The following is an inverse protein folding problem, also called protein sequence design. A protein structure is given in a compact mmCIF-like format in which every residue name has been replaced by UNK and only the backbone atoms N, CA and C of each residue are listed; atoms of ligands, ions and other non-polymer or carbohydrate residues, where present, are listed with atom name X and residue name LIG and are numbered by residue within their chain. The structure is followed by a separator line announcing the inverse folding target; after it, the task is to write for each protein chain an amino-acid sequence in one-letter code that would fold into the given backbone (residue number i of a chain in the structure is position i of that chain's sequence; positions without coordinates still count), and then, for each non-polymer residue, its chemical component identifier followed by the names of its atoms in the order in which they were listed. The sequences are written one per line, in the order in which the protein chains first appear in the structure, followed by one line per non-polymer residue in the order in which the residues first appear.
data_IF_340942157212
#
_entry.id   IF_340942157212
#
_cell.length_a   1.000
_cell.length_b   1.000
_cell.length_c   1.000
_cell.angle_alpha   90.00
_cell.angle_beta   90.00
_cell.angle_gamma   90.00
#
_symmetry.space_group_name_H-M   'P 1'
#
loop_
_entity.id
_entity.type
_entity.pdbx_description
1 polymer ?
#
# COMPACT_ATOMS: atom_id res chain seq x y z
N UNK A 1 7.92 34.41 8.65
CA UNK A 1 7.35 33.38 8.43
C UNK A 1 6.69 32.41 8.64
N UNK A 2 5.42 32.06 8.89
CA UNK A 2 4.03 32.50 7.74
C UNK A 2 2.75 32.90 9.22
N UNK A 3 2.57 34.13 8.17
CA UNK A 3 1.04 34.64 9.04
C UNK A 3 -0.13 33.71 8.01
N UNK A 4 -0.19 32.49 7.79
CA UNK A 4 -1.30 31.93 7.47
C UNK A 4 -1.86 32.25 8.30
N UNK A 5 -3.53 33.66 7.82
CA UNK A 5 -4.47 34.14 8.08
C UNK A 5 -5.74 33.12 8.80
N UNK A 6 -5.50 32.70 10.15
CA UNK A 6 -6.98 31.59 10.93
C UNK A 6 -8.34 32.01 10.03
N UNK A 7 -8.49 33.01 9.37
CA UNK A 7 -9.70 33.38 8.44
C UNK A 7 -9.44 32.17 7.26
N UNK A 8 -8.45 32.27 6.55
CA UNK A 8 -8.33 31.36 4.93
C UNK A 8 -8.35 30.10 5.39
N UNK A 9 -8.13 29.13 6.89
CA UNK A 9 -7.63 27.82 7.27
C UNK A 9 -9.30 27.75 7.93
N UNK A 10 -9.90 28.70 8.56
CA UNK A 10 -11.37 28.29 8.73
C UNK A 10 -12.19 28.18 7.57
N UNK A 11 -12.03 29.33 6.73
CA UNK A 11 -12.82 29.44 5.00
C UNK A 11 -12.72 28.22 4.32
N UNK A 12 -11.32 27.44 3.92
CA UNK A 12 -10.99 26.34 3.44
C UNK A 12 -11.63 25.08 3.98
N UNK A 13 -11.29 24.90 5.39
CA UNK A 13 -12.69 23.88 6.08
C UNK A 13 -13.93 23.76 5.69
N UNK A 14 -14.36 24.90 5.94
CA UNK A 14 -15.91 25.59 5.83
C UNK A 14 -16.76 24.96 4.36
N UNK A 15 -15.62 25.69 3.64
CA UNK A 15 -15.82 25.24 2.49
C UNK A 15 -15.71 23.99 1.93
N UNK A 16 -15.04 22.91 2.13
CA UNK A 16 -14.86 21.45 1.83
C UNK A 16 -15.62 21.00 2.52
N UNK A 17 -16.00 21.14 3.47
CA UNK A 17 -17.21 20.49 4.71
C UNK A 17 -18.46 20.89 4.10
N UNK A 18 -18.80 22.02 3.62
CA UNK A 18 -20.11 21.94 2.68
C UNK A 18 -20.12 21.41 1.32
N UNK A 19 -19.11 21.43 0.85
CA UNK A 19 -18.74 20.60 -0.27
C UNK A 19 -18.96 19.41 0.03
N UNK A 20 -18.48 18.57 0.74
CA UNK A 20 -18.73 16.77 1.02
C UNK A 20 -19.26 16.63 1.94
N UNK A 21 -20.12 17.20 2.07
CA UNK A 21 -20.86 16.84 3.46
C UNK A 21 -22.61 16.84 3.55
N UNK A 22 -22.44 17.89 2.85
CA UNK A 22 -24.20 18.48 2.64
C UNK A 22 -24.46 18.55 1.18
N UNK A 23 -25.62 18.35 0.76
CA UNK A 23 -26.31 17.77 -0.04
C UNK A 23 -26.05 19.56 -1.16
N UNK A 24 -25.83 20.71 -0.58
CA UNK A 24 -25.88 22.07 -1.33
C UNK A 24 -25.56 22.14 -2.54
N UNK A 25 -25.90 22.53 -3.46
CA UNK A 25 -25.23 23.04 -4.66
C UNK A 25 -24.49 23.76 -4.76
N UNK A 26 -22.64 23.93 -5.80
CA UNK A 26 -22.26 24.98 -6.06
C UNK A 26 -22.47 26.39 -5.75
N UNK A 27 -23.88 26.41 -6.40
CA UNK A 27 -24.02 27.77 -6.52
C UNK A 27 -24.51 28.57 -4.57
N UNK A 28 -25.38 27.37 -3.98
CA UNK A 28 -25.60 27.80 -2.71
C UNK A 28 -24.38 27.50 -1.95
N UNK A 29 -23.74 26.89 -1.94
CA UNK A 29 -22.25 27.49 -1.05
C UNK A 29 -21.64 28.56 -1.54
N UNK A 30 -21.36 28.77 -2.99
CA UNK A 30 -20.61 30.09 -3.33
C UNK A 30 -21.79 31.26 -2.80
N UNK A 31 -22.69 31.33 -2.74
CA UNK A 31 -23.44 32.34 -2.57
C UNK A 31 -23.78 32.75 -0.69
N UNK A 32 -23.87 31.45 0.13
CA UNK A 32 -23.14 31.13 1.27
C UNK A 32 -22.43 31.73 2.32
N UNK A 33 -21.07 31.63 1.43
CA UNK A 33 -19.96 32.35 1.60
C UNK A 33 -18.99 33.78 1.24
N UNK A 34 -20.31 33.99 0.27
CA UNK A 34 -19.63 35.13 -0.79
C UNK A 34 -18.55 35.16 -1.39
N UNK A 35 -18.51 34.14 -2.28
CA UNK A 35 -17.24 33.71 -2.96
C UNK A 35 -18.16 33.45 -4.57
N UNK A 36 -16.77 33.64 -5.62
CA UNK A 36 -16.95 33.40 -6.82
C UNK A 36 -16.96 31.75 -6.83
N UNK A 37 -17.44 31.07 -7.75
CA UNK A 37 -17.37 29.66 -7.93
C UNK A 37 -16.44 28.96 -8.09
N UNK A 38 -15.26 30.05 -9.32
CA UNK A 38 -13.90 30.05 -9.43
C UNK A 38 -13.38 29.78 -8.45
N UNK A 39 -13.26 30.81 -7.19
CA UNK A 39 -12.77 30.94 -6.17
C UNK A 39 -12.99 29.82 -5.09
N UNK A 40 -14.57 28.69 -5.18
CA UNK A 40 -14.83 28.40 -4.15
C UNK A 40 -14.01 26.58 -4.53
N UNK A 41 -13.83 26.30 -6.47
CA UNK A 41 -13.16 25.37 -6.52
C UNK A 41 -12.08 25.21 -6.27
N UNK A 42 -11.55 26.76 -6.83
CA UNK A 42 -9.60 26.60 -5.54
C UNK A 42 -9.45 25.99 -4.49
N UNK A 43 -10.47 26.31 -3.69
CA UNK A 43 -10.35 25.88 -1.96
C UNK A 43 -10.68 24.30 -1.84
N UNK A 44 -11.90 24.02 -2.87
CA UNK A 44 -11.74 22.62 -2.75
C UNK A 44 -11.00 21.46 -2.83
N UNK A 45 -10.86 20.54 -1.86
CA UNK A 45 -9.62 19.72 -2.33
C UNK A 45 -10.39 18.33 -2.77
N UNK A 46 -9.89 17.60 -2.99
CA UNK A 46 -10.22 16.39 -3.25
C UNK A 46 -10.03 15.31 -1.97
N UNK A 47 -11.42 14.11 -1.81
CA UNK A 47 -11.60 13.49 -0.80
C UNK A 47 -10.81 12.25 -0.70
N UNK A 48 -9.80 12.33 0.45
CA UNK A 48 -9.07 10.67 0.35
C UNK A 48 -10.42 9.77 0.78
N UNK A 49 -9.73 8.60 -0.06
CA UNK A 49 -10.30 7.94 -0.29
C UNK A 49 -9.98 6.50 1.11
N UNK A 50 -8.56 6.95 1.83
CA UNK A 50 -8.08 5.27 2.08
C UNK A 50 -7.93 4.27 1.74
N UNK A 51 -7.67 4.28 0.38
CA UNK A 51 -7.28 2.96 -0.65
C UNK A 51 -5.78 3.44 -1.16
N UNK A 52 -4.95 2.90 -1.25
CA UNK A 52 -3.74 3.38 -2.18
C UNK A 52 -3.74 2.65 -3.15
N UNK A 53 -3.48 3.64 -4.56
CA UNK A 53 -3.01 3.44 -6.19
C UNK A 53 -2.35 2.07 -6.21
N UNK A 54 -3.13 1.15 -6.77
CA UNK A 54 -2.18 0.03 -7.28
C UNK A 54 -0.69 -0.15 -7.98
N UNK A 55 -0.96 1.12 -8.35
CA UNK A 55 0.58 1.98 -9.59
C UNK A 55 1.76 2.23 -9.41
N UNK A 56 1.28 3.38 -8.18
CA UNK A 56 2.33 4.01 -7.18
C UNK A 56 2.58 3.59 -6.09
N UNK A 57 1.21 3.24 -5.19
CA UNK A 57 1.52 3.49 -3.85
C UNK A 57 0.55 4.45 -3.10
N UNK A 58 0.18 5.85 -3.76
CA UNK A 58 -0.10 7.24 -2.90
C UNK A 58 -1.28 6.94 -2.71
N UNK A 59 -2.16 7.54 -1.92
CA UNK A 59 -3.19 7.69 -1.05
C UNK A 59 -4.38 8.15 -2.95
N UNK A 60 -5.80 7.07 -2.77
CA UNK A 60 -6.49 7.69 -3.82
C UNK A 60 -7.52 8.38 -3.44
N UNK A 61 -7.99 9.44 -4.36
CA UNK A 61 -8.76 10.38 -4.12
C UNK A 61 -10.01 10.31 -4.93
N UNK A 62 -11.36 10.83 -4.14
CA UNK A 62 -12.38 11.36 -5.25
C UNK A 62 -12.40 12.51 -5.22
N UNK A 63 -12.22 12.71 -7.00
CA UNK A 63 -11.79 14.40 -7.37
C UNK A 63 -12.62 15.08 -7.20
N UNK A 64 -14.07 14.65 -7.25
CA UNK A 64 -15.32 15.48 -7.08
C UNK A 64 -16.75 14.59 -6.46
N UNK A 65 -17.37 15.28 -6.17
CA UNK A 65 -18.58 14.67 -5.79
C UNK A 65 -19.07 13.46 -6.74
N UNK A 66 -19.67 13.75 -7.81
CA UNK A 66 -20.20 12.77 -9.19
C UNK A 66 -19.36 11.98 -9.01
N UNK A 67 -17.90 12.15 -8.78
CA UNK A 67 -16.86 10.80 -8.76
C UNK A 67 -17.03 9.76 -7.51
N UNK A 68 -17.20 10.27 -6.73
CA UNK A 68 -17.69 9.57 -5.27
C UNK A 68 -18.75 8.88 -5.51
N UNK A 69 -20.18 9.47 -5.80
CA UNK A 69 -21.69 9.19 -6.28
C UNK A 69 -20.87 7.81 -7.29
N UNK A 70 -20.51 7.53 -8.60
CA UNK A 70 -20.08 7.22 -9.07
C UNK A 70 -19.64 6.01 -8.33
N UNK A 71 -18.48 5.56 -7.37
CA UNK A 71 -17.62 4.79 -7.06
C UNK A 71 -16.08 5.21 -7.49
N UNK A 72 -15.85 6.35 -8.36
CA UNK A 72 -14.54 6.41 -9.19
C UNK A 72 -13.29 7.32 -8.54
N UNK A 73 -12.20 6.27 -8.33
CA UNK A 73 -11.19 7.17 -7.75
C UNK A 73 -10.04 7.88 -8.57
N UNK A 74 -9.36 8.58 -8.45
CA UNK A 74 -8.22 9.03 -9.08
C UNK A 74 -6.88 9.34 -8.29
N UNK A 75 -5.90 9.00 -8.94
CA UNK A 75 -4.26 9.06 -8.04
C UNK A 75 -3.84 10.82 -8.51
N UNK A 76 -3.37 11.31 -7.51
CA UNK A 76 -3.06 12.86 -7.78
C UNK A 76 -1.95 12.53 -8.37
N UNK A 77 -1.01 11.37 -7.90
CA UNK A 77 0.51 11.85 -8.76
C UNK A 77 0.88 10.79 -10.18
N UNK A 78 0.06 9.85 -10.05
CA UNK A 78 0.53 9.32 -11.61
C UNK A 78 -1.04 8.83 -12.43
N UNK A 79 -1.95 9.72 -11.76
CA UNK A 79 -3.06 9.68 -12.69
C UNK A 79 -4.17 9.04 -13.51
N UNK A 80 -4.10 7.48 -12.59
CA UNK A 80 -4.69 6.19 -12.60
C UNK A 80 -6.02 6.79 -12.24
N UNK A 81 -7.09 5.96 -13.16
CA UNK A 81 -8.39 6.34 -12.76
C UNK A 81 -8.80 5.07 -12.77
N UNK A 82 -9.62 4.46 -11.64
CA UNK A 82 -10.21 3.43 -11.62
C UNK A 82 -11.67 3.43 -10.60
N UNK A 83 -12.20 2.40 -10.55
CA UNK A 83 -13.42 2.33 -9.61
C UNK A 83 -12.97 1.43 -8.38
N UNK A 84 -13.59 2.16 -7.29
CA UNK A 84 -13.21 2.12 -5.99
C UNK A 84 -13.56 0.86 -5.43
N UNK A 85 -14.33 -0.02 -6.21
CA UNK A 85 -14.92 -1.52 -6.07
C UNK A 85 -13.57 -2.62 -6.27
N UNK A 86 -13.07 -2.16 -7.84
CA UNK A 86 -11.76 -2.61 -8.48
C UNK A 86 -10.38 -2.50 -7.32
N UNK A 87 -10.16 -1.27 -6.56
CA UNK A 87 -8.97 -0.92 -6.80
C UNK A 87 -9.22 -1.92 -4.89
N UNK A 88 -9.97 -1.89 -4.62
CA UNK A 88 -10.40 -2.63 -3.42
C UNK A 88 -10.23 -3.98 -3.46
N UNK A 89 -10.56 -4.59 -4.32
CA UNK A 89 -10.35 -5.98 -4.88
C UNK A 89 -8.78 -6.44 -4.65
N UNK A 90 -8.13 -5.21 -6.11
CA UNK A 90 -6.58 -5.59 -6.12
C UNK A 90 -6.00 -5.87 -4.70
N UNK A 91 -6.50 -4.77 -3.56
CA UNK A 91 -5.65 -4.97 -2.29
C UNK A 91 -6.32 -6.02 -1.43
N UNK A 92 -7.51 -6.57 -1.53
CA UNK A 92 -8.03 -7.82 -0.96
C UNK A 92 -7.51 -9.15 -1.33
N UNK A 93 -7.44 -9.04 -2.53
CA UNK A 93 -6.77 -10.43 -2.98
C UNK A 93 -5.40 -10.71 -2.66
N UNK A 94 -5.06 -9.42 -2.51
CA UNK A 94 -3.23 -9.90 -1.78
C UNK A 94 -3.29 -10.30 -0.11
N UNK A 95 -4.77 -9.90 0.09
CA UNK A 95 -4.61 -10.56 2.00
C UNK A 95 -5.74 -11.53 2.17
N UNK A 96 -5.30 -12.52 1.36
CA UNK A 96 -5.66 -13.78 1.67
C UNK A 96 -4.95 -14.18 2.54
N UNK A 97 -4.60 -14.11 3.42
CA UNK A 97 -3.90 -14.75 4.84
C UNK A 97 -4.23 -16.15 4.90
N UNK A 98 -3.86 -17.29 4.78
CA UNK A 98 -5.17 -18.50 5.13
C UNK A 98 -5.16 -17.95 6.34
N UNK A 99 -6.38 -18.18 6.56
CA UNK A 99 -7.55 -18.77 7.70
C UNK A 99 -6.77 -19.58 8.74
N UNK A 100 -5.90 -19.06 9.81
CA UNK A 100 -4.99 -20.11 10.81
C UNK A 100 -6.09 -20.22 11.32
N UNK A 101 -7.12 -21.74 11.56
CA UNK A 101 -7.81 -22.50 11.44
C UNK A 101 -7.15 -22.64 13.07
N UNK A 102 -7.89 -22.75 13.96
CA UNK A 102 -7.26 -23.39 15.44
C UNK A 102 -8.51 -24.24 15.14
N UNK A 103 -7.74 -25.76 14.44
CA UNK A 103 -8.21 -26.77 14.37
C UNK A 103 -7.30 -27.72 15.40
N UNK A 104 -7.75 -27.74 17.00
CA UNK A 104 -7.53 -28.46 17.67
C UNK A 104 -7.31 -29.91 17.49
N UNK A 105 -5.75 -30.05 17.02
CA UNK A 105 -4.97 -32.04 16.60
C UNK A 105 -4.37 -32.17 16.28
N UNK A 106 -3.31 -31.75 16.21
CA UNK A 106 -1.41 -32.16 16.09
C UNK A 106 -1.03 -32.21 16.76
N UNK A 107 -0.15 -33.60 16.93
CA UNK A 107 1.18 -34.02 17.73
C UNK A 107 2.30 -35.31 16.67
N UNK A 108 1.64 -35.44 15.31
CA UNK A 108 2.34 -36.09 14.90
C UNK A 108 2.81 -36.25 13.65
N UNK A 109 2.76 -35.04 13.08
CA UNK A 109 3.03 -34.43 11.80
C UNK A 109 4.64 -33.76 11.76
N UNK A 110 4.12 -32.75 12.75
CA UNK A 110 4.89 -31.67 13.08
C UNK A 110 6.79 -32.21 13.41
N UNK A 111 6.84 -33.33 14.09
CA UNK A 111 8.05 -34.10 14.63
C UNK A 111 8.92 -34.82 13.12
N UNK A 112 8.04 -35.15 12.45
CA UNK A 112 8.88 -36.08 11.18
C UNK A 112 9.24 -34.67 10.06
N UNK A 113 8.64 -33.60 9.97
CA UNK A 113 9.53 -32.64 8.87
C UNK A 113 10.22 -31.93 9.70
N UNK A 114 10.14 -31.82 11.05
CA UNK A 114 11.69 -31.25 11.45
C UNK A 114 12.86 -32.33 11.89
N UNK A 115 12.33 -33.46 11.79
CA UNK A 115 13.22 -34.74 11.90
C UNK A 115 14.08 -34.45 10.34
N UNK A 116 13.43 -34.22 9.29
CA UNK A 116 13.69 -34.53 7.88
C UNK A 116 14.68 -33.56 7.93
N UNK A 117 14.49 -32.00 7.99
CA UNK A 117 15.25 -30.99 7.69
C UNK A 117 16.26 -31.08 8.60
N UNK A 118 16.50 -31.46 9.69
CA UNK A 118 17.60 -30.93 10.86
C UNK A 118 18.52 -32.56 10.18
N UNK A 119 17.85 -33.50 9.65
CA UNK A 119 19.05 -34.26 9.24
C UNK A 119 19.41 -34.12 7.83
N UNK A 120 19.01 -32.86 6.96
CA UNK A 120 19.37 -32.62 6.00
C UNK A 120 20.69 -31.22 6.10
N UNK A 121 20.50 -30.92 7.41
CA UNK A 121 21.29 -29.71 7.60
C UNK A 121 22.30 -30.18 8.30
N UNK A 122 22.60 -31.31 9.37
CA UNK A 122 23.19 -32.12 10.19
C UNK A 122 24.36 -32.59 8.86
N UNK A 123 23.78 -33.22 7.92
CA UNK A 123 24.60 -33.95 6.85
C UNK A 123 25.23 -33.30 5.87
N UNK A 124 24.91 -31.34 5.77
CA UNK A 124 25.79 -30.58 5.01
C UNK A 124 26.94 -30.13 5.81
N UNK A 125 26.43 -29.45 7.81
CA UNK A 125 27.02 -29.40 8.33
C UNK A 125 28.27 -30.57 8.46
N UNK A 126 28.65 -31.47 8.64
CA UNK A 126 29.68 -32.68 8.21
C UNK A 126 30.36 -32.49 6.84
N UNK A 127 29.92 -32.39 6.37
CA UNK A 127 30.78 -32.44 4.84
C UNK A 127 31.34 -30.88 4.48
N UNK A 128 30.83 -29.74 4.90
CA UNK A 128 31.35 -28.38 5.11
C UNK A 128 32.50 -28.59 6.23
N UNK A 129 32.71 -29.50 7.34
CA UNK A 129 33.62 -29.73 8.18
C UNK A 129 34.82 -30.31 7.70
N UNK A 130 34.45 -31.46 6.92
CA UNK A 130 35.46 -32.56 6.26
C UNK A 130 36.43 -31.55 5.42
N UNK A 131 35.65 -30.89 4.96
CA UNK A 131 37.11 -29.69 3.91
C UNK A 131 37.87 -29.12 4.49
N UNK A 132 39.62 -29.15 3.59
CA UNK A 132 40.49 -28.17 4.24
C UNK A 132 40.07 -26.84 3.69
N UNK A 133 40.99 -25.89 4.73
CA UNK A 133 40.91 -24.84 5.35
C UNK A 133 40.55 -23.79 3.91
N UNK A 134 41.03 -23.94 2.60
CA UNK A 134 41.17 -23.63 1.50
C UNK A 134 39.55 -23.99 0.84
N UNK A 135 39.08 -25.19 1.28
CA UNK A 135 37.80 -25.46 0.61
C UNK A 135 36.22 -24.69 1.42
N UNK A 136 36.21 -24.47 2.10
CA UNK A 136 35.97 -23.86 3.24
C UNK A 136 35.62 -22.48 2.99
N UNK A 137 36.55 -21.40 2.41
CA UNK A 137 36.34 -19.92 2.04
C UNK A 137 35.46 -20.23 0.58
N UNK A 138 35.70 -21.09 -0.16
CA UNK A 138 35.36 -21.21 -1.71
C UNK A 138 33.89 -21.81 -1.69
N UNK A 139 33.36 -22.08 -0.60
CA UNK A 139 32.38 -22.66 -0.86
C UNK A 139 31.05 -21.67 0.00
N UNK A 140 31.83 -20.79 1.01
CA UNK A 140 30.93 -19.51 1.92
C UNK A 140 31.07 -18.61 0.69
N UNK A 141 31.61 -18.05 -0.57
CA UNK A 141 31.44 -17.00 -1.41
C UNK A 141 30.14 -17.40 -2.59
N UNK A 142 29.92 -18.74 -2.30
CA UNK A 142 28.96 -19.15 -3.64
C UNK A 142 27.42 -19.12 -2.68
N UNK A 143 27.35 -19.28 -1.52
CA UNK A 143 26.13 -18.35 -0.93
C UNK A 143 25.49 -17.01 -0.83
N UNK A 144 26.98 -16.55 -0.82
CA UNK A 144 26.46 -14.78 -0.48
C UNK A 144 25.98 -14.44 -1.89
N UNK A 145 26.62 -15.25 -3.13
CA UNK A 145 26.33 -14.73 -4.40
C UNK A 145 24.46 -14.94 -4.99
N UNK A 146 24.30 -16.07 -4.50
CA UNK A 146 22.58 -16.09 -4.16
C UNK A 146 21.64 -15.51 -4.01
N UNK A 147 22.10 -14.85 -2.30
CA UNK A 147 21.48 -13.81 -1.68
C UNK A 147 21.47 -12.71 -2.65
N UNK A 148 22.82 -12.38 -3.29
CA UNK A 148 22.45 -11.11 -3.89
C UNK A 148 21.84 -10.94 -4.83
N UNK A 149 21.74 -12.02 -6.06
CA UNK A 149 21.28 -12.21 -7.11
C UNK A 149 19.85 -12.13 -7.19
N UNK A 150 18.92 -12.71 -5.99
CA UNK A 150 17.63 -12.49 -5.76
C UNK A 150 17.53 -11.01 -5.32
N UNK A 151 17.77 -10.00 -4.57
CA UNK A 151 17.82 -8.82 -4.40
C UNK A 151 17.85 -7.86 -5.69
N UNK A 152 18.94 -8.18 -6.27
CA UNK A 152 19.13 -7.20 -7.86
C UNK A 152 18.00 -7.80 -9.05
N UNK A 153 17.89 -8.33 -8.50
CA UNK A 153 16.16 -9.64 -9.76
C UNK A 153 14.97 -8.48 -9.40
N UNK A 154 14.85 -8.75 -7.95
CA UNK A 154 13.76 -8.26 -7.60
C UNK A 154 13.79 -6.71 -7.61
N UNK A 155 14.90 -5.68 -7.14
CA UNK A 155 14.88 -4.61 -7.34
C UNK A 155 15.13 -4.25 -8.95
N UNK A 156 15.41 -4.94 -10.23
CA UNK A 156 15.27 -4.65 -11.77
C UNK A 156 14.19 -4.89 -12.24
N UNK A 157 12.95 -5.61 -11.26
CA UNK A 157 11.70 -5.62 -11.66
C UNK A 157 10.86 -4.79 -11.35
N UNK A 158 11.35 -3.80 -10.74
CA UNK A 158 10.81 -2.71 -9.68
C UNK A 158 10.97 -1.29 -10.38
N UNK A 159 11.86 -1.29 -11.16
CA UNK A 159 11.78 -0.27 -12.61
C UNK A 159 12.04 -0.34 -13.71
#
# INVERSE_FOLDING_TARGET
MSSVLPDQDALYEEANSLYWESDQSVNQISEALDLSKGVLYGLIAALPAGLPCPKCGEEMVFPNRTAREKGFLACPECHMEEEEAAVRSYWEGEGEMPEVGVAADAPTLTHRASAAVQRAVDTGKERVTSLTPRGRVIAGTALLGAAAGLVLGAYLRKR
#
